data_IF_717792792473
#
_entry.id   IF_717792792473
#
_cell.length_a   1.000
_cell.length_b   1.000
_cell.length_c   1.000
_cell.angle_alpha   90.00
_cell.angle_beta   90.00
_cell.angle_gamma   90.00
#
_symmetry.space_group_name_H-M   'P 1'
#
loop_
_entity.id
_entity.type
_entity.pdbx_description
1 polymer ?
#
# COMPACT_ATOMS: atom_id res chain seq x y z
N UNK A 1 -19.32 10.13 -15.26
CA UNK A 1 -18.85 8.98 -14.42
C UNK A 1 -19.45 8.48 -14.04
N UNK A 2 -19.73 6.89 -14.20
CA UNK A 2 -20.27 5.55 -13.61
C UNK A 2 -20.14 5.66 -12.49
N UNK A 3 -21.42 5.18 -11.55
CA UNK A 3 -21.50 5.19 -9.98
C UNK A 3 -20.38 3.87 -9.83
N UNK A 4 -20.61 2.45 -10.52
CA UNK A 4 -19.90 2.04 -10.40
C UNK A 4 -18.44 1.92 -10.05
N UNK A 5 -17.61 2.46 -11.41
CA UNK A 5 -16.40 3.09 -11.50
C UNK A 5 -15.77 3.72 -10.09
N UNK A 6 -16.74 4.83 -9.45
CA UNK A 6 -16.15 5.56 -9.03
C UNK A 6 -16.08 4.56 -7.42
N UNK A 7 -17.09 3.43 -7.29
CA UNK A 7 -16.94 2.93 -6.27
C UNK A 7 -15.65 2.11 -6.02
N UNK A 8 -15.33 1.72 -7.44
CA UNK A 8 -14.18 0.63 -7.30
C UNK A 8 -12.84 1.55 -7.25
N UNK A 9 -12.92 2.50 -7.44
CA UNK A 9 -11.57 3.81 -7.58
C UNK A 9 -11.60 4.56 -5.93
N UNK A 10 -13.00 4.23 -4.97
CA UNK A 10 -12.61 4.85 -4.21
C UNK A 10 -12.25 3.73 -2.83
N UNK A 11 -12.43 2.87 -3.17
CA UNK A 11 -12.42 1.46 -2.48
C UNK A 11 -11.14 1.07 -2.80
N UNK A 12 -10.25 1.00 -4.15
CA UNK A 12 -9.29 1.16 -4.30
C UNK A 12 -7.96 1.83 -3.54
N UNK A 13 -8.20 3.28 -3.46
CA UNK A 13 -7.52 4.45 -2.44
C UNK A 13 -7.62 3.89 -1.37
N UNK A 14 -9.32 3.30 -0.48
CA UNK A 14 -9.39 2.58 0.65
C UNK A 14 -8.04 1.55 1.43
N UNK A 15 -8.18 1.02 0.30
CA UNK A 15 -7.52 -0.51 0.70
C UNK A 15 -6.34 -0.18 0.07
N UNK A 16 -5.59 0.54 -0.68
CA UNK A 16 -3.94 1.30 -0.33
C UNK A 16 -3.63 1.61 0.31
N UNK A 17 -4.65 2.25 1.27
CA UNK A 17 -4.02 3.42 2.43
C UNK A 17 -3.82 2.34 3.59
N UNK A 18 -5.31 1.80 3.73
CA UNK A 18 -5.26 0.68 4.63
C UNK A 18 -4.14 -0.74 4.71
N UNK A 19 -4.07 -1.39 3.68
CA UNK A 19 -3.04 -2.06 3.72
C UNK A 19 -1.81 -1.44 3.98
N UNK A 20 -1.22 -0.46 3.32
CA UNK A 20 0.09 0.28 3.23
C UNK A 20 0.57 0.92 4.84
N UNK A 21 -0.56 0.98 5.29
CA UNK A 21 -0.38 1.59 7.41
C UNK A 21 -0.41 0.09 7.75
N UNK A 22 -1.04 -0.88 7.65
CA UNK A 22 -1.24 -1.96 8.32
C UNK A 22 0.36 -2.75 8.03
N UNK A 23 1.05 -3.04 6.74
CA UNK A 23 2.16 -3.46 6.81
C UNK A 23 3.43 -2.14 6.86
N UNK A 24 3.24 -1.05 6.91
CA UNK A 24 3.79 -0.21 7.36
C UNK A 24 4.62 -0.62 8.67
N UNK A 25 6.27 -1.08 8.49
CA UNK A 25 7.25 -1.78 8.91
C UNK A 25 8.11 -0.91 9.75
N UNK A 26 8.55 -0.61 11.27
CA UNK A 26 9.70 0.34 11.54
C UNK A 26 10.49 -1.05 11.69
N UNK A 27 11.60 -1.26 11.00
CA UNK A 27 13.00 -2.70 11.17
C UNK A 27 13.32 -1.91 11.85
N UNK A 28 13.93 -2.13 13.14
CA UNK A 28 14.79 -1.41 14.50
C UNK A 28 15.89 -2.11 14.64
N UNK A 29 16.60 -2.98 13.57
CA UNK A 29 17.94 -3.03 13.76
C UNK A 29 19.07 -1.38 13.54
N UNK A 30 18.35 -0.78 12.39
CA UNK A 30 18.89 0.36 12.10
C UNK A 30 17.90 1.95 12.70
N UNK A 31 18.12 2.50 13.32
CA UNK A 31 17.56 3.43 13.71
C UNK A 31 17.05 4.44 13.06
N UNK A 32 15.48 4.27 12.56
CA UNK A 32 14.58 4.77 12.02
C UNK A 32 14.25 3.80 10.47
N UNK A 33 14.40 2.68 9.97
CA UNK A 33 14.30 2.21 8.88
C UNK A 33 12.37 1.91 8.57
N UNK A 34 11.95 3.02 8.23
CA UNK A 34 10.48 3.13 7.99
C UNK A 34 10.42 2.11 6.16
N UNK A 35 9.56 1.17 6.19
CA UNK A 35 9.24 0.33 5.06
C UNK A 35 7.64 0.52 4.97
N UNK A 36 7.59 1.26 3.85
CA UNK A 36 6.11 1.16 3.47
C UNK A 36 5.62 0.93 1.60
N UNK A 37 4.69 0.06 2.00
CA UNK A 37 4.16 -0.42 0.46
C UNK A 37 3.12 -2.18 0.78
N UNK A 38 2.92 -2.72 -0.20
CA UNK A 38 2.38 -4.00 0.01
C UNK A 38 1.92 -4.15 -1.76
N UNK A 39 2.13 -5.61 -2.16
CA UNK A 39 3.31 -6.03 -1.57
C UNK A 39 4.70 -6.09 -1.98
N UNK A 40 4.75 -4.96 -2.32
CA UNK A 40 5.77 -4.32 -3.62
C UNK A 40 7.19 -3.33 -2.66
N UNK A 41 6.60 -3.33 -1.68
CA UNK A 41 7.19 -2.11 -0.87
C UNK A 41 7.88 -0.71 -1.56
N UNK A 42 6.90 0.23 -1.91
CA UNK A 42 7.18 1.21 -2.78
C UNK A 42 8.19 2.65 -2.25
N UNK A 43 8.32 2.70 -0.81
CA UNK A 43 8.85 3.63 -0.56
C UNK A 43 9.59 3.03 0.95
N UNK A 44 11.32 3.36 0.43
CA UNK A 44 12.01 3.18 2.16
C UNK A 44 12.09 4.62 2.91
N UNK A 45 12.83 4.28 3.78
CA UNK A 45 13.17 5.49 4.35
C UNK A 45 14.13 5.18 5.70
N UNK A 46 15.99 4.92 5.58
CA UNK A 46 16.38 4.67 6.90
C UNK A 46 17.03 6.03 7.31
N UNK A 47 16.75 6.53 8.37
CA UNK A 47 17.78 7.55 9.25
C UNK A 47 18.55 6.58 9.86
N UNK A 48 19.53 7.38 10.35
CA UNK A 48 20.10 6.48 11.55
C UNK A 48 21.77 7.10 11.34
N UNK A 49 22.79 7.02 12.28
CA UNK A 49 24.07 7.41 12.33
C UNK A 49 25.16 6.28 11.82
N UNK A 50 25.48 6.76 10.49
CA UNK A 50 26.23 6.20 9.43
C UNK A 50 27.74 5.86 10.70
N UNK A 51 28.09 4.32 10.71
CA UNK A 51 29.73 3.95 11.75
C UNK A 51 30.75 4.42 10.71
N UNK A 52 30.21 4.14 9.54
CA UNK A 52 31.43 4.69 8.40
C UNK A 52 31.88 6.09 8.25
N UNK A 53 31.18 7.06 8.17
CA UNK A 53 31.26 8.08 7.73
C UNK A 53 31.20 9.29 9.09
N UNK A 54 30.75 8.74 10.06
CA UNK A 54 30.33 9.19 11.38
C UNK A 54 29.06 10.57 11.55
N UNK A 55 28.33 10.21 10.20
CA UNK A 55 27.23 11.53 10.11
C UNK A 55 25.96 10.79 10.84
N UNK A 56 25.31 11.72 11.05
CA UNK A 56 23.48 11.42 10.41
C UNK A 56 23.50 11.03 9.21
N UNK A 57 22.84 10.25 8.59
CA UNK A 57 22.56 10.19 6.98
C UNK A 57 21.10 9.63 7.15
N UNK A 58 19.91 10.23 6.39
CA UNK A 58 18.69 9.80 5.81
C UNK A 58 19.01 9.76 4.24
N UNK A 59 18.23 8.26 4.16
CA UNK A 59 18.67 7.57 2.69
C UNK A 59 17.05 7.68 2.30
N UNK A 60 16.35 7.82 1.51
CA UNK A 60 15.53 7.41 0.52
C UNK A 60 15.58 7.05 -0.65
N UNK A 61 14.48 5.60 -0.40
CA UNK A 61 14.43 5.12 -1.88
C UNK A 61 13.15 4.85 -2.06
N UNK A 62 12.20 5.41 -3.39
CA UNK A 62 11.42 5.46 -3.66
C UNK A 62 11.51 4.62 -5.51
N UNK A 63 10.76 3.56 -5.40
CA UNK A 63 10.16 2.25 -6.01
C UNK A 63 9.07 2.64 -7.19
N UNK A 64 9.39 3.78 -8.07
CA UNK A 64 8.01 4.35 -8.73
C UNK A 64 7.10 2.72 -9.54
N UNK A 65 7.71 1.79 -9.81
CA UNK A 65 7.29 0.27 -10.49
C UNK A 65 6.96 -0.35 -9.36
N UNK A 66 7.04 -0.06 -8.01
CA UNK A 66 6.67 -0.60 -6.77
C UNK A 66 5.31 -0.13 -6.48
N UNK A 67 5.33 1.24 -6.57
CA UNK A 67 4.04 1.77 -6.10
C UNK A 67 3.30 1.63 -6.94
N UNK A 68 3.54 1.81 -8.45
CA UNK A 68 2.13 1.18 -9.58
C UNK A 68 1.97 -0.19 -9.35
N UNK A 69 2.69 -1.10 -8.69
CA UNK A 69 1.92 -2.31 -8.69
C UNK A 69 1.14 -2.69 -7.49
N UNK A 70 1.66 -2.30 -6.65
CA UNK A 70 0.68 -1.68 -4.88
C UNK A 70 -0.63 -0.91 -5.37
N UNK A 71 -0.46 -0.15 -6.11
CA UNK A 71 -1.67 0.86 -6.76
C UNK A 71 -3.03 -0.72 -7.59
N UNK A 72 -2.10 -1.52 -8.29
CA UNK A 72 -2.80 -2.29 -9.25
C UNK A 72 -3.37 -3.68 -8.25
N UNK A 73 -2.26 -3.97 -7.59
CA UNK A 73 -3.13 -4.77 -6.64
C UNK A 73 -4.05 -4.70 -5.86
N UNK A 74 -4.07 -3.70 -5.16
CA UNK A 74 -4.85 -2.65 -4.51
C UNK A 74 -6.55 -2.73 -5.18
N UNK A 75 -5.95 -2.09 -7.01
CA UNK A 75 -7.36 -2.19 -7.50
C UNK A 75 -7.78 -3.56 -8.16
N UNK A 76 -6.87 -4.57 -8.19
CA UNK A 76 -8.09 -6.15 -8.41
C UNK A 76 -8.40 -6.70 -6.78
N UNK A 77 -7.95 -5.57 -5.52
CA UNK A 77 -8.62 -6.68 -4.71
C UNK A 77 -10.21 -5.52 -4.64
N UNK A 78 -10.40 -3.91 -4.86
CA UNK A 78 -11.42 -3.75 -4.69
C UNK A 78 -12.27 -4.08 -5.68
N UNK A 79 -11.62 -4.47 -7.12
CA UNK A 79 -13.01 -5.25 -8.12
C UNK A 79 -13.47 -6.23 -7.46
N UNK A 80 -12.74 -7.44 -6.80
CA UNK A 80 -12.69 -8.75 -6.21
C UNK A 80 -13.85 -8.31 -5.52
N UNK A 81 -13.93 -7.68 -4.76
CA UNK A 81 -14.57 -7.25 -3.08
C UNK A 81 -15.94 -6.65 -3.79
N UNK A 82 -15.96 -5.71 -4.95
CA UNK A 82 -17.01 -5.55 -5.36
C UNK A 82 -17.81 -6.61 -6.11
N UNK A 83 -17.27 -7.88 -6.69
CA UNK A 83 -17.95 -8.70 -7.82
C UNK A 83 -18.10 -9.68 -6.02
N UNK A 84 -17.89 -10.10 -5.12
CA UNK A 84 -18.35 -11.18 -4.01
C UNK A 84 -19.50 -10.08 -3.73
N UNK A 85 -19.32 -8.92 -3.44
CA UNK A 85 -20.68 -7.73 -2.72
C UNK A 85 -22.16 -7.87 -3.62
N UNK A 86 -21.34 -7.62 -4.64
CA UNK A 86 -22.66 -8.29 -5.94
C UNK A 86 -23.59 -9.29 -5.89
N UNK A 87 -22.11 -10.19 -5.71
CA UNK A 87 -22.71 -12.13 -5.79
C UNK A 87 -23.91 -11.87 -4.44
N UNK A 88 -23.46 -11.89 -3.15
CA UNK A 88 -24.04 -11.39 -1.78
C UNK A 88 -25.61 -10.89 -2.12
N UNK A 89 -25.29 -9.86 -2.47
CA UNK A 89 -26.77 -9.05 -2.55
C UNK A 89 -27.84 -9.89 -3.43
N UNK A 90 -27.36 -10.27 -4.30
CA UNK A 90 -28.26 -11.05 -5.59
C UNK A 90 -29.13 -12.89 -4.48
N UNK A 91 -27.83 -13.18 -3.63
CA UNK A 91 -28.41 -14.36 -2.72
C UNK A 91 -29.64 -14.20 -2.05
N UNK A 92 -29.32 -12.45 -1.03
CA UNK A 92 -30.83 -12.06 -0.23
C UNK A 92 -31.93 -11.69 -0.46
N UNK A 93 -31.66 -11.49 -2.26
CA UNK A 93 -33.16 -11.40 -2.44
C UNK A 93 -34.24 -12.63 -3.23
N UNK A 94 -33.81 -13.94 -2.58
CA UNK A 94 -34.73 -15.11 -3.09
C UNK A 94 -35.07 -15.08 -2.29
#
# INVERSE_FOLDING_TARGET
>A
MNKRILQILSGTLLLFGIITLATSSLKYDADGADEYGFPFNFYIKVSGYNLNTQLDETVTEFKAFALIGDIIFALVLSIIGFLVMQRFRKGDKV
#
